data_IF_566875064647
#
_entry.id   IF_566875064647
#
_cell.length_a   1.000
_cell.length_b   1.000
_cell.length_c   1.000
_cell.angle_alpha   90.00
_cell.angle_beta   90.00
_cell.angle_gamma   90.00
#
_symmetry.space_group_name_H-M   'P 1'
#
loop_
_entity.id
_entity.type
_entity.pdbx_description
1 polymer ?
#
# COMPACT_ATOMS: atom_id res chain seq x y z
N UNK A 1 16.15 -18.45 -40.17
CA UNK A 1 16.19 -18.24 -38.92
C UNK A 1 14.78 -17.08 -38.51
N UNK A 2 13.86 -17.71 -38.24
CA UNK A 2 12.59 -16.92 -38.04
C UNK A 2 12.55 -15.92 -37.01
N UNK A 3 12.97 -14.29 -37.48
CA UNK A 3 12.75 -13.16 -36.56
C UNK A 3 11.37 -13.39 -35.96
N UNK A 4 11.58 -13.69 -34.59
CA UNK A 4 10.81 -13.09 -33.21
C UNK A 4 10.10 -12.12 -33.38
N UNK A 5 9.53 -11.65 -33.72
CA UNK A 5 9.08 -9.89 -33.57
C UNK A 5 8.71 -10.01 -32.12
N UNK A 6 9.75 -8.84 -31.95
CA UNK A 6 9.42 -9.03 -30.50
C UNK A 6 8.39 -8.51 -29.91
N UNK A 7 7.67 -9.67 -28.73
CA UNK A 7 6.16 -9.28 -28.46
C UNK A 7 6.39 -8.62 -27.47
N UNK A 8 5.55 -7.57 -27.88
CA UNK A 8 5.01 -6.31 -27.15
C UNK A 8 4.70 -6.44 -25.99
N UNK A 9 5.08 -5.95 -24.83
CA UNK A 9 4.36 -6.21 -23.56
C UNK A 9 2.88 -6.10 -23.41
N UNK A 10 2.44 -6.93 -22.84
CA UNK A 10 0.45 -6.66 -22.90
C UNK A 10 0.47 -7.87 -20.84
N UNK A 11 -0.11 -6.76 -20.39
CA UNK A 11 -0.75 -7.38 -19.17
C UNK A 11 -2.75 -7.61 -19.60
N UNK A 12 -3.26 -8.50 -19.39
CA UNK A 12 -4.56 -8.81 -19.57
C UNK A 12 -5.73 -7.96 -18.95
N UNK A 13 -6.39 -7.34 -19.16
CA UNK A 13 -7.39 -6.30 -18.43
C UNK A 13 -8.35 -6.90 -17.35
N UNK A 14 -8.38 -8.59 -17.55
CA UNK A 14 -9.47 -9.24 -16.55
C UNK A 14 -8.43 -9.67 -15.42
N UNK A 15 -7.29 -9.60 -15.87
CA UNK A 15 -5.86 -10.07 -14.77
C UNK A 15 -5.86 -8.84 -13.86
N UNK A 16 -5.86 -7.69 -14.68
CA UNK A 16 -5.88 -6.72 -13.68
C UNK A 16 -6.80 -6.41 -12.70
N UNK A 17 -8.33 -7.23 -12.68
CA UNK A 17 -9.11 -7.23 -11.97
C UNK A 17 -8.93 -8.10 -10.82
N UNK A 18 -8.30 -8.68 -10.56
CA UNK A 18 -7.19 -9.62 -9.64
C UNK A 18 -6.49 -8.64 -8.59
N UNK A 19 -6.48 -6.85 -8.99
CA UNK A 19 -6.32 -6.16 -8.27
C UNK A 19 -7.37 -5.99 -7.00
N UNK A 20 -8.49 -6.93 -7.09
CA UNK A 20 -9.28 -6.93 -5.75
C UNK A 20 -8.67 -7.65 -4.79
N UNK A 21 -7.44 -8.01 -4.92
CA UNK A 21 -6.40 -8.53 -3.80
C UNK A 21 -5.63 -6.86 -3.09
N UNK A 22 -5.79 -5.87 -3.22
CA UNK A 22 -5.49 -5.04 -2.84
C UNK A 22 -5.63 -5.03 -1.20
N UNK A 23 -6.78 -4.86 -1.00
CA UNK A 23 -7.23 -5.45 0.38
C UNK A 23 -6.45 -5.98 1.51
N UNK A 24 -5.83 -7.21 0.89
CA UNK A 24 -4.76 -7.87 1.48
C UNK A 24 -3.86 -7.23 2.44
N UNK A 25 -3.44 -5.57 1.67
CA UNK A 25 -2.49 -4.76 1.62
C UNK A 25 -2.88 -4.03 2.53
N UNK A 26 -3.89 -3.30 3.09
CA UNK A 26 -4.34 -2.79 4.03
C UNK A 26 -4.92 -4.08 4.95
N UNK A 27 -5.05 -4.90 4.74
CA UNK A 27 -5.12 -6.28 6.40
C UNK A 27 -3.75 -6.38 7.04
N UNK A 28 -2.68 -6.46 6.07
CA UNK A 28 -1.33 -6.51 6.29
C UNK A 28 -0.83 -5.05 7.31
N UNK A 29 -1.48 -4.14 7.16
CA UNK A 29 -1.37 -2.82 8.14
C UNK A 29 -2.32 -2.93 9.42
N UNK A 30 -3.10 -3.18 9.18
CA UNK A 30 -4.25 -3.32 10.63
C UNK A 30 -3.71 -4.65 11.22
N UNK A 31 -3.94 -5.75 10.89
CA UNK A 31 -3.94 -6.94 11.99
C UNK A 31 -2.30 -7.24 11.93
N UNK A 32 -1.72 -7.73 10.66
CA UNK A 32 -0.14 -8.02 10.83
C UNK A 32 0.39 -7.36 11.47
N UNK A 33 0.38 -5.71 11.24
CA UNK A 33 1.01 -4.57 12.15
C UNK A 33 0.40 -4.62 13.91
N UNK A 34 -0.88 -3.45 13.63
CA UNK A 34 -1.86 -3.23 15.37
C UNK A 34 -2.07 -4.32 16.05
N UNK A 35 -2.60 -5.15 15.64
CA UNK A 35 -3.41 -6.31 16.28
C UNK A 35 -2.43 -7.27 16.63
N UNK A 36 -1.65 -7.81 15.86
CA UNK A 36 -0.50 -8.84 16.16
C UNK A 36 0.55 -7.90 17.32
N UNK A 37 0.96 -6.87 16.98
CA UNK A 37 1.84 -5.86 18.36
C UNK A 37 0.64 -5.54 19.40
N UNK A 38 -0.38 -5.61 19.33
CA UNK A 38 -1.35 -5.75 20.28
C UNK A 38 -1.60 -6.94 21.06
N UNK A 39 -1.53 -8.43 20.49
CA UNK A 39 -1.28 -9.38 21.17
C UNK A 39 0.13 -9.99 21.86
N UNK A 40 1.20 -9.25 20.95
CA UNK A 40 2.32 -9.57 21.28
C UNK A 40 3.14 -8.65 22.70
N UNK A 41 2.26 -7.62 23.17
CA UNK A 41 1.79 -7.09 24.20
C UNK A 41 1.20 -7.26 25.06
N UNK A 42 0.59 -8.53 24.98
CA UNK A 42 0.11 -9.29 26.32
C UNK A 42 -1.33 -8.78 26.07
N UNK A 43 -1.85 -7.98 25.16
CA UNK A 43 -3.31 -7.09 25.19
C UNK A 43 -4.03 -8.28 24.34
N UNK A 44 -5.60 -7.94 24.55
CA UNK A 44 -6.36 -8.65 23.73
C UNK A 44 -7.04 -7.34 22.85
N UNK A 45 -6.95 -7.21 21.68
CA UNK A 45 -7.99 -5.95 20.84
C UNK A 45 -9.13 -5.99 21.52
N UNK A 46 -9.77 -5.04 21.09
CA UNK A 46 -11.21 -4.83 21.46
C UNK A 46 -12.17 -4.65 20.21
N UNK A 47 -11.56 -3.89 18.77
CA UNK A 47 -11.97 -3.96 17.74
C UNK A 47 -11.01 -3.99 17.07
N UNK A 48 -11.38 -4.69 15.88
CA UNK A 48 -10.66 -5.03 14.26
C UNK A 48 -11.89 -4.32 13.26
N UNK A 49 -11.30 -3.30 12.75
CA UNK A 49 -11.62 -2.40 11.49
C UNK A 49 -11.51 -3.00 10.52
N UNK A 50 -11.84 -2.23 9.44
CA UNK A 50 -11.04 -2.59 8.10
C UNK A 50 -10.03 -1.49 7.79
N UNK A 51 -9.73 -0.23 8.88
CA UNK A 51 -9.10 0.82 8.99
C UNK A 51 -8.02 1.10 10.30
N UNK A 52 -8.90 0.25 11.15
CA UNK A 52 -8.27 0.83 12.81
C UNK A 52 -8.32 -0.57 13.42
N UNK A 53 -7.03 -0.98 14.26
CA UNK A 53 -7.38 -1.74 15.54
C UNK A 53 -7.11 -0.82 16.71
N UNK A 54 -8.11 -1.59 17.53
CA UNK A 54 -8.19 -0.61 19.29
C UNK A 54 -7.63 -1.77 20.14
N UNK A 55 -6.55 -1.47 20.77
CA UNK A 55 -5.63 -2.47 21.41
C UNK A 55 -6.75 -1.68 23.45
N UNK A 56 -7.04 -2.29 23.86
CA UNK A 56 -7.43 -1.57 25.26
C UNK A 56 -6.48 -2.00 26.23
N UNK A 57 -5.89 -1.15 27.19
CA UNK A 57 -5.19 -1.46 28.37
C UNK A 57 -3.56 -1.59 28.28
N UNK A 58 -2.81 -0.87 27.58
CA UNK A 58 -1.49 -0.99 26.93
C UNK A 58 -1.25 0.14 27.73
N UNK A 59 -0.04 -0.08 28.24
CA UNK A 59 1.06 0.86 28.75
C UNK A 59 1.77 1.29 27.92
N UNK A 60 2.49 2.89 28.43
CA UNK A 60 3.00 3.59 27.83
C UNK A 60 3.62 2.99 26.01
N UNK A 61 4.59 2.86 26.92
CA UNK A 61 5.22 1.64 25.73
C UNK A 61 4.75 1.20 25.04
N UNK A 62 4.00 0.03 24.93
CA UNK A 62 3.12 -1.18 24.53
C UNK A 62 2.35 0.05 23.45
N UNK A 63 1.56 0.87 24.02
CA UNK A 63 0.41 1.84 23.06
C UNK A 63 1.60 2.65 21.77
N UNK A 64 2.67 2.72 22.05
CA UNK A 64 3.22 3.12 21.01
C UNK A 64 3.94 2.33 19.87
N UNK A 65 4.45 0.98 20.45
CA UNK A 65 4.98 0.27 18.88
C UNK A 65 3.56 -0.25 18.57
N UNK A 66 2.03 -0.40 19.38
CA UNK A 66 1.25 -1.02 18.59
C UNK A 66 0.94 -0.08 17.72
N UNK A 67 0.65 1.75 17.55
CA UNK A 67 0.55 2.48 17.07
C UNK A 67 1.53 2.50 15.99
N UNK A 68 3.16 2.36 15.94
CA UNK A 68 3.89 2.12 14.66
C UNK A 68 4.16 0.79 14.07
N UNK A 69 3.40 0.02 14.98
CA UNK A 69 3.34 -1.52 14.00
C UNK A 69 2.76 -1.74 12.51
N UNK A 70 1.68 -1.16 12.43
CA UNK A 70 0.85 -0.87 11.01
C UNK A 70 1.95 -0.41 10.27
N UNK A 71 2.54 0.91 10.01
CA UNK A 71 3.60 1.74 9.10
C UNK A 71 4.61 1.00 9.57
N UNK A 72 5.35 0.50 10.45
CA UNK A 72 6.24 -0.74 10.56
C UNK A 72 6.36 -1.90 9.63
N UNK A 73 5.36 -2.76 9.63
CA UNK A 73 4.67 -3.67 8.40
C UNK A 73 5.02 -2.96 7.16
N UNK A 74 3.92 -2.44 6.62
CA UNK A 74 4.02 -1.62 5.58
C UNK A 74 6.03 -1.10 5.28
N UNK A 75 6.78 -0.94 5.68
CA UNK A 75 7.79 -0.61 5.18
C UNK A 75 8.76 -2.19 5.30
N UNK A 76 8.27 -3.08 5.96
CA UNK A 76 9.41 -4.02 5.67
C UNK A 76 8.33 -4.91 4.65
N UNK A 77 7.37 -4.71 4.17
CA UNK A 77 7.12 -5.57 3.20
C UNK A 77 7.47 -5.12 1.58
N UNK A 78 7.33 -3.37 1.86
CA UNK A 78 7.89 -3.22 1.00
C UNK A 78 9.68 -3.63 0.50
N UNK A 79 10.33 -3.40 1.55
CA UNK A 79 11.55 -4.02 1.48
C UNK A 79 11.95 -4.96 1.16
N UNK A 80 10.77 -5.77 1.56
CA UNK A 80 11.11 -7.29 1.30
C UNK A 80 10.89 -7.62 -0.19
N UNK A 81 9.59 -6.98 -0.85
CA UNK A 81 9.47 -6.89 -2.19
C UNK A 81 10.18 -6.07 -3.22
N UNK A 82 10.69 -5.38 -2.78
CA UNK A 82 12.02 -4.42 -3.37
C UNK A 82 13.04 -5.59 -3.74
N UNK A 83 13.45 -6.21 -2.45
CA UNK A 83 14.79 -6.93 -2.49
C UNK A 83 14.82 -8.41 -3.61
N UNK A 84 13.14 -8.91 -3.14
CA UNK A 84 12.73 -10.11 -4.18
C UNK A 84 12.47 -10.24 -5.07
N UNK A 85 12.06 -9.06 -5.64
CA UNK A 85 11.56 -8.18 -7.19
C UNK A 85 13.03 -8.51 -8.19
N UNK A 86 14.01 -7.93 -7.51
CA UNK A 86 15.14 -8.60 -8.19
C UNK A 86 15.71 -9.86 -8.58
N UNK A 87 15.03 -10.86 -7.93
CA UNK A 87 14.95 -12.34 -7.90
C UNK A 87 14.58 -13.13 -8.74
N UNK A 88 13.04 -12.80 -8.91
CA UNK A 88 11.77 -13.15 -9.61
C UNK A 88 11.67 -12.84 -11.29
N UNK A 89 11.92 -13.40 -11.93
CA UNK A 89 12.38 -13.41 -13.41
C UNK A 89 10.60 -12.96 -14.24
N UNK A 90 9.67 -14.24 -13.31
CA UNK A 90 8.23 -14.38 -13.86
C UNK A 90 7.41 -13.21 -13.80
N UNK A 91 6.59 -12.99 -15.43
CA UNK A 91 6.03 -11.45 -14.77
C UNK A 91 5.04 -11.53 -14.32
N UNK A 92 4.60 -12.03 -14.00
CA UNK A 92 3.04 -12.11 -12.81
C UNK A 92 3.73 -11.57 -11.51
N UNK A 93 4.61 -12.66 -10.86
CA UNK A 93 4.67 -12.25 -9.59
C UNK A 93 5.69 -11.30 -8.85
N UNK A 94 6.73 -10.67 -10.78
CA UNK A 94 7.66 -9.87 -10.54
C UNK A 94 6.41 -8.63 -10.93
N UNK A 95 5.23 -8.43 -11.21
CA UNK A 95 4.16 -7.11 -11.26
C UNK A 95 3.37 -7.15 -9.57
N UNK A 96 3.26 -8.53 -9.19
CA UNK A 96 3.03 -8.21 -8.04
C UNK A 96 3.72 -7.87 -6.71
N UNK A 97 4.89 -8.12 -6.88
CA UNK A 97 5.76 -7.84 -6.02
C UNK A 97 6.28 -6.18 -5.77
N UNK A 98 6.11 -5.88 -7.28
CA UNK A 98 5.96 -4.30 -8.05
C UNK A 98 5.13 -3.24 -6.98
N UNK A 99 3.77 -3.93 -7.23
CA UNK A 99 2.44 -3.53 -6.47
C UNK A 99 3.22 -3.58 -4.92
N UNK A 100 3.33 -4.53 -4.26
CA UNK A 100 3.56 -4.70 -2.91
C UNK A 100 4.49 -3.47 -2.44
N UNK A 101 5.68 -3.39 -3.51
CA UNK A 101 6.89 -2.24 -3.07
C UNK A 101 6.16 -0.83 -2.92
N UNK A 102 5.26 -0.50 -4.01
CA UNK A 102 4.90 0.87 -4.73
C UNK A 102 3.62 1.04 -3.97
N UNK A 103 2.75 0.11 -3.59
CA UNK A 103 2.05 0.67 -2.44
C UNK A 103 2.00 0.66 -0.95
N UNK A 104 2.71 -0.47 -0.44
CA UNK A 104 3.49 -0.14 0.93
C UNK A 104 4.24 0.84 1.27
N UNK A 105 5.11 0.92 0.07
CA UNK A 105 6.67 2.10 0.28
C UNK A 105 6.69 3.33 0.49
N UNK A 106 4.62 3.79 -0.84
CA UNK A 106 4.23 5.28 -0.45
C UNK A 106 3.53 5.03 0.83
N UNK A 107 2.36 4.07 1.19
CA UNK A 107 1.33 4.42 2.52
C UNK A 107 3.04 4.60 3.69
N UNK A 108 3.43 3.67 3.71
CA UNK A 108 4.58 4.15 4.64
C UNK A 108 5.05 5.21 4.95
N UNK A 109 5.71 6.03 3.70
CA UNK A 109 6.01 7.45 3.88
C UNK A 109 5.19 8.46 3.73
N UNK A 110 4.10 7.55 2.94
CA UNK A 110 2.46 8.81 3.34
C UNK A 110 2.28 8.74 4.89
N UNK A 111 2.47 8.07 5.74
CA UNK A 111 2.12 7.98 7.03
C UNK A 111 3.06 9.28 8.32
N UNK A 112 4.62 8.74 7.24
CA UNK A 112 5.44 9.68 8.00
C UNK A 112 5.47 11.37 8.00
N UNK A 113 4.95 11.43 6.46
CA UNK A 113 4.13 12.99 6.42
C UNK A 113 2.94 13.04 6.80
N UNK A 114 2.18 12.47 6.71
CA UNK A 114 0.97 13.12 7.12
C UNK A 114 1.42 12.97 9.01
N UNK A 115 1.78 12.15 9.63
CA UNK A 115 2.01 12.75 11.04
C UNK A 115 2.99 13.88 11.31
N UNK A 116 3.45 13.99 10.67
CA UNK A 116 4.38 14.95 10.45
C UNK A 116 3.60 16.83 10.62
N UNK A 117 2.50 16.78 9.24
CA UNK A 117 1.67 18.00 8.94
C UNK A 117 0.73 17.51 10.20
N UNK A 118 0.42 16.82 10.38
CA UNK A 118 -1.45 16.65 11.23
C UNK A 118 -0.63 16.50 12.78
N UNK A 119 0.20 15.89 13.35
CA UNK A 119 0.55 15.33 14.22
C UNK A 119 -0.15 14.41 15.00
N UNK A 120 -1.33 13.74 14.04
CA UNK A 120 -2.13 12.39 14.16
C UNK A 120 -1.58 11.59 13.68
N UNK A 121 -2.41 9.74 13.56
CA UNK A 121 -1.79 8.66 13.45
C UNK A 121 -0.53 8.21 14.21
N UNK A 122 0.14 7.25 13.19
CA UNK A 122 0.73 6.39 14.06
C UNK A 122 2.05 6.61 14.66
N UNK A 123 2.86 7.74 14.40
CA UNK A 123 4.31 8.55 14.82
C UNK A 123 4.10 9.71 15.46
N UNK A 124 2.60 9.95 15.48
CA UNK A 124 2.84 11.41 16.50
C UNK A 124 3.97 11.87 17.37
N UNK A 125 4.65 12.97 17.71
CA UNK A 125 5.58 13.24 18.24
C UNK A 125 4.75 13.44 20.22
N UNK A 126 3.72 13.43 19.85
CA UNK A 126 2.94 13.93 21.21
C UNK A 126 2.75 12.85 21.87
N UNK A 127 2.02 13.02 23.33
CA UNK A 127 1.82 11.87 24.10
C UNK A 127 1.00 10.75 23.83
N UNK A 128 0.53 10.77 22.61
CA UNK A 128 -0.78 9.72 22.45
C UNK A 128 -0.12 9.24 20.89
N UNK A 129 0.80 9.50 20.59
CA UNK A 129 1.22 8.73 18.97
C UNK A 129 2.99 8.41 19.51
N UNK A 130 3.30 7.35 18.41
CA UNK A 130 4.34 6.89 18.71
C UNK A 130 5.76 6.82 19.09
N UNK A 131 6.23 8.19 18.72
CA UNK A 131 7.50 8.61 18.98
C UNK A 131 7.62 9.32 20.32
N UNK A 132 6.05 10.05 20.60
CA UNK A 132 6.15 11.21 21.63
C UNK A 132 6.08 10.33 23.26
N UNK A 133 5.80 11.33 23.95
CA UNK A 133 6.41 12.31 23.82
C UNK A 133 7.62 12.92 23.64
N UNK A 134 8.17 13.25 22.95
CA UNK A 134 9.65 14.15 22.37
C UNK A 134 10.00 15.72 22.81
N UNK A 135 10.88 15.85 23.13
CA UNK A 135 11.53 17.60 23.58
C UNK A 135 11.14 17.82 21.93
N UNK A 136 10.58 19.47 22.15
CA UNK A 136 10.24 20.07 21.06
C UNK A 136 9.59 19.36 19.54
N UNK A 137 8.36 18.87 20.03
CA UNK A 137 7.65 18.12 19.21
C UNK A 137 7.59 18.74 17.51
N UNK A 138 7.29 20.04 17.33
CA UNK A 138 7.82 20.48 15.66
C UNK A 138 8.82 20.44 15.41
N UNK A 139 10.26 20.19 15.96
CA UNK A 139 11.61 19.53 15.19
C UNK A 139 11.10 17.94 14.60
N UNK A 140 11.01 17.49 15.55
CA UNK A 140 10.65 15.91 15.17
C UNK A 140 9.02 15.62 14.09
N UNK A 141 8.27 16.76 14.22
CA UNK A 141 7.55 16.76 13.20
C UNK A 141 8.14 17.53 11.01
N UNK A 142 8.89 18.06 11.63
CA UNK A 142 9.87 18.37 10.28
C UNK A 142 10.60 17.67 9.95
N UNK A 143 10.91 16.89 10.79
CA UNK A 143 11.94 15.47 10.76
C UNK A 143 11.50 14.38 10.25
N UNK A 144 10.09 14.49 10.23
CA UNK A 144 9.60 13.04 10.48
C UNK A 144 9.03 13.11 8.99
N UNK A 145 8.34 14.83 7.97
CA UNK A 145 7.70 15.20 6.97
C UNK A 145 8.92 15.24 5.94
N UNK A 146 9.96 15.83 6.27
CA UNK A 146 11.19 15.45 5.05
C UNK A 146 11.67 14.37 5.09
N UNK A 147 12.00 13.26 6.04
CA UNK A 147 12.06 11.81 5.89
C UNK A 147 11.25 11.04 4.64
N UNK A 148 9.81 11.20 5.19
CA UNK A 148 8.54 10.94 4.68
C UNK A 148 8.64 11.26 3.15
N UNK A 149 8.71 12.46 3.21
CA UNK A 149 9.14 13.08 1.71
C UNK A 149 10.03 12.51 0.62
N UNK A 150 11.03 12.62 0.99
CA UNK A 150 12.72 11.89 0.60
C UNK A 150 12.62 10.31 0.35
N UNK A 151 11.88 9.52 1.09
CA UNK A 151 11.52 7.97 0.55
C UNK A 151 10.63 8.43 -0.02
N UNK A 152 9.29 9.29 -0.12
CA UNK A 152 8.22 9.08 -0.95
C UNK A 152 8.80 8.93 -2.20
N UNK A 153 9.70 9.94 -2.60
CA UNK A 153 9.92 10.52 -3.46
C UNK A 153 11.28 9.63 -4.12
N UNK A 154 11.87 8.64 -3.26
CA UNK A 154 12.67 7.35 -3.42
C UNK A 154 12.12 6.38 -4.18
N UNK A 155 10.69 6.28 -3.55
CA UNK A 155 10.34 4.49 -3.58
C UNK A 155 9.07 5.06 -4.90
N UNK A 156 8.93 5.97 -5.31
CA UNK A 156 8.12 6.68 -6.65
C UNK A 156 9.61 6.26 -7.85
N UNK A 157 10.04 7.12 -7.71
CA UNK A 157 11.78 6.56 -8.62
C UNK A 157 12.25 5.28 -8.76
N UNK A 158 12.01 4.51 -7.65
CA UNK A 158 12.18 2.86 -7.90
C UNK A 158 11.02 2.66 -8.78
N UNK A 159 10.00 2.62 -8.40
CA UNK A 159 9.14 2.13 -9.03
C UNK A 159 8.70 2.21 -10.62
N UNK A 160 8.83 3.36 -11.20
CA UNK A 160 9.37 3.65 -12.04
C UNK A 160 10.44 3.06 -13.11
N UNK A 161 11.53 2.96 -12.13
CA UNK A 161 12.68 2.10 -12.49
C UNK A 161 12.27 0.33 -13.19
N UNK A 162 11.70 0.16 -11.97
CA UNK A 162 11.11 -1.42 -11.98
C UNK A 162 10.17 -1.11 -13.05
N UNK A 163 9.38 -0.01 -13.50
CA UNK A 163 8.11 -0.43 -14.92
C UNK A 163 8.92 -0.50 -15.76
N UNK A 164 10.20 -0.02 -15.93
CA UNK A 164 11.10 0.33 -17.11
C UNK A 164 11.61 -1.45 -17.29
N UNK A 165 12.27 -1.54 -16.25
CA UNK A 165 13.08 -2.81 -16.10
C UNK A 165 12.20 -3.97 -16.41
N UNK A 166 10.92 -3.80 -16.32
CA UNK A 166 9.86 -4.82 -16.76
C UNK A 166 9.05 -4.64 -18.26
N UNK A 167 8.66 -3.55 -18.63
CA UNK A 167 8.21 -3.63 -20.19
C UNK A 167 8.92 -2.90 -21.10
N UNK A 168 10.09 -2.22 -21.24
CA UNK A 168 11.04 -1.31 -21.58
C UNK A 168 10.72 -0.22 -22.05
N UNK A 169 10.90 0.49 -23.35
CA UNK A 169 10.27 1.58 -24.09
C UNK A 169 9.45 1.09 -24.89
N UNK A 170 9.04 2.18 -25.50
CA UNK A 170 8.04 2.04 -26.87
C UNK A 170 7.00 2.65 -26.54
N UNK A 171 5.97 2.95 -27.84
CA UNK A 171 4.48 3.40 -27.36
C UNK A 171 3.42 2.37 -26.21
N UNK A 172 3.68 0.54 -26.62
CA UNK A 172 3.03 -0.20 -25.65
C UNK A 172 3.47 -0.10 -24.38
N UNK A 173 4.49 -0.39 -24.57
CA UNK A 173 5.51 -0.13 -22.58
C UNK A 173 4.86 0.84 -22.10
N UNK A 174 4.47 2.43 -22.53
CA UNK A 174 4.03 3.73 -22.04
C UNK A 174 2.80 2.99 -21.60
N UNK A 175 1.85 2.63 -22.56
CA UNK A 175 0.56 2.56 -22.50
C UNK A 175 0.15 1.43 -21.56
N UNK A 176 1.26 0.57 -21.38
CA UNK A 176 0.88 -0.84 -20.48
C UNK A 176 1.30 -0.28 -18.68
N UNK A 177 2.52 0.61 -18.83
CA UNK A 177 3.12 1.23 -17.82
C UNK A 177 1.57 2.18 -17.52
N UNK A 178 0.92 2.99 -18.09
CA UNK A 178 0.00 3.99 -17.57
C UNK A 178 -2.05 3.22 -17.04
N UNK A 179 -1.58 2.15 -17.82
CA UNK A 179 -2.99 1.02 -17.37
C UNK A 179 -3.02 0.50 -16.44
N UNK A 180 -1.17 -0.26 -15.77
CA UNK A 180 -1.04 -1.04 -14.80
C UNK A 180 -1.03 0.11 -13.34
N UNK A 181 -0.85 1.08 -13.55
CA UNK A 181 -0.58 2.02 -12.63
C UNK A 181 -1.63 2.87 -12.07
N UNK A 182 -2.26 3.41 -13.05
CA UNK A 182 -3.78 4.02 -13.02
C UNK A 182 -4.83 2.93 -12.51
N UNK A 183 -5.02 1.62 -12.74
CA UNK A 183 -5.70 0.32 -12.22
C UNK A 183 -5.40 0.29 -10.84
N UNK A 184 -3.90 -0.05 -11.00
CA UNK A 184 -3.79 -0.11 -8.88
C UNK A 184 -4.18 1.27 -8.27
N UNK A 185 -4.14 2.23 -8.81
CA UNK A 185 -4.69 3.66 -7.92
C UNK A 185 -6.24 3.77 -7.76
N UNK A 186 -7.14 3.42 -9.22
CA UNK A 186 -8.10 3.29 -9.23
C UNK A 186 -9.22 2.27 -8.08
N UNK A 187 -8.57 1.11 -8.95
CA UNK A 187 -9.22 0.34 -7.99
C UNK A 187 -8.53 -0.01 -6.78
N UNK A 188 -8.07 0.39 -5.74
CA UNK A 188 -7.45 0.41 -4.43
C UNK A 188 -8.18 1.35 -4.06
N UNK A 189 -8.03 2.44 -4.29
CA UNK A 189 -9.25 3.63 -3.96
C UNK A 189 -10.56 3.52 -3.79
N UNK A 190 -11.14 3.06 -5.02
CA UNK A 190 -12.73 2.44 -4.76
C UNK A 190 -13.38 1.60 -4.14
N UNK A 191 -12.02 0.15 -4.01
CA UNK A 191 -12.53 -0.66 -2.69
C UNK A 191 -12.45 0.09 -1.80
N UNK A 192 -11.26 1.29 -1.55
CA UNK A 192 -11.15 1.44 0.13
C UNK A 192 -12.67 2.39 0.35
N UNK A 193 -13.22 3.37 -0.71
CA UNK A 193 -14.54 4.20 -0.35
C UNK A 193 -15.67 3.07 0.01
N UNK A 194 -15.88 1.62 -1.23
CA UNK A 194 -16.58 0.81 -1.14
C UNK A 194 -16.80 0.29 0.52
N UNK A 195 -15.31 -0.13 0.85
CA UNK A 195 -15.51 -0.84 2.35
C UNK A 195 -15.49 0.38 3.46
N UNK A 196 -15.16 1.25 3.16
CA UNK A 196 -15.85 2.61 4.37
C UNK A 196 -16.83 2.64 4.51
N UNK A 197 -18.25 2.82 3.29
CA UNK A 197 -19.30 2.91 3.25
C UNK A 197 -20.00 2.02 4.63
N UNK A 198 -19.56 1.34 5.24
CA UNK A 198 -19.61 -0.22 5.57
C UNK A 198 -19.22 0.17 7.30
N UNK A 199 -18.55 0.97 7.74
CA UNK A 199 -17.83 1.37 9.13
C UNK A 199 -18.93 2.35 9.50
N UNK A 200 -18.79 1.71 11.01
CA UNK A 200 -20.19 2.44 11.78
C UNK A 200 -19.47 3.78 12.69
N UNK A 201 -18.25 3.80 12.34
CA UNK A 201 -17.43 4.96 13.34
C UNK A 201 -17.86 6.26 12.60
N UNK A 202 -18.69 6.09 11.59
CA UNK A 202 -19.29 7.51 10.87
C UNK A 202 -17.83 7.65 9.66
N UNK A 203 -18.95 7.90 8.29
CA UNK A 203 -18.57 8.16 6.89
C UNK A 203 -17.56 9.36 6.85
N UNK A 204 -17.41 9.83 7.94
CA UNK A 204 -16.10 11.51 7.61
C UNK A 204 -14.92 11.04 8.23
N UNK A 205 -14.95 9.81 9.28
CA UNK A 205 -13.41 9.67 10.07
C UNK A 205 -13.20 8.68 8.85
N UNK A 206 -14.24 7.96 8.67
CA UNK A 206 -13.34 6.66 7.43
C UNK A 206 -12.56 7.12 6.57
N UNK A 207 -13.74 7.86 5.54
CA UNK A 207 -13.34 8.90 4.24
C UNK A 207 -12.02 9.15 4.37
N UNK A 208 -11.78 10.37 5.58
CA UNK A 208 -10.42 10.81 5.95
C UNK A 208 -9.25 9.86 5.69
N UNK A 209 -9.27 9.22 6.83
CA UNK A 209 -8.22 7.97 7.25
C UNK A 209 -8.29 7.04 5.76
N UNK A 210 -8.95 6.84 5.34
CA UNK A 210 -8.89 5.95 4.12
C UNK A 210 -8.70 6.32 2.87
N UNK A 211 -9.27 7.29 2.63
CA UNK A 211 -8.78 8.84 1.40
C UNK A 211 -7.37 8.71 1.61
N UNK A 212 -7.09 9.33 2.25
CA UNK A 212 -5.87 10.07 2.57
C UNK A 212 -4.63 8.63 2.28
N UNK A 213 -4.77 7.48 3.05
CA UNK A 213 -4.08 6.75 2.91
C UNK A 213 -3.93 6.32 1.67
N UNK A 214 -4.92 6.12 1.01
CA UNK A 214 -5.24 5.21 -0.27
C UNK A 214 -5.20 6.21 -1.70
N UNK A 215 -5.83 6.87 -1.48
CA UNK A 215 -5.84 7.69 -3.01
C UNK A 215 -4.43 9.06 -2.75
N UNK A 216 -4.85 9.38 -1.48
CA UNK A 216 -3.41 10.13 -1.24
C UNK A 216 -1.98 9.73 -1.18
N UNK A 217 -2.04 8.98 -0.32
CA UNK A 217 -0.84 7.82 0.07
C UNK A 217 -0.37 7.23 -1.48
N UNK A 218 -1.40 7.11 -2.33
CA UNK A 218 -0.53 5.93 -3.79
C UNK A 218 -0.76 7.54 -4.97
N UNK A 219 -0.57 8.75 -4.64
CA UNK A 219 -0.88 9.56 -5.21
C UNK A 219 0.16 9.80 -6.23
N UNK A 220 1.86 8.84 -5.81
CA UNK A 220 2.94 8.72 -6.78
C UNK A 220 2.49 7.96 -7.89
N UNK A 221 1.77 7.21 -7.93
CA UNK A 221 1.13 6.43 -8.68
C UNK A 221 0.85 7.29 -10.45
N UNK A 222 0.41 8.29 -10.05
CA UNK A 222 0.52 9.03 -11.26
C UNK A 222 1.46 9.46 -11.95
N UNK A 223 2.86 9.83 -11.04
CA UNK A 223 3.66 9.96 -11.51
C UNK A 223 4.92 8.86 -12.17
N UNK A 224 4.09 7.56 -11.95
CA UNK A 224 4.61 6.31 -12.44
C UNK A 224 3.48 6.40 -13.85
N UNK A 225 2.51 5.88 -13.71
CA UNK A 225 1.48 6.26 -15.29
C UNK A 225 2.14 7.48 -16.07
N UNK A 226 2.37 8.70 -15.85
CA UNK A 226 2.92 9.62 -16.78
C UNK A 226 4.36 9.65 -16.82
N UNK A 227 5.00 9.14 -16.81
CA UNK A 227 6.81 8.72 -16.83
C UNK A 227 6.91 9.06 -17.65
N UNK A 228 8.21 9.70 -18.32
CA UNK A 228 8.88 9.32 -19.57
C UNK A 228 9.19 8.40 -19.97
N UNK A 229 8.57 8.06 -21.24
CA UNK A 229 9.37 6.59 -21.99
C UNK A 229 10.49 6.17 -21.86
N UNK A 230 10.77 4.75 -21.26
CA UNK A 230 12.89 4.25 -21.42
C UNK A 230 13.19 4.45 -22.27
N UNK A 231 14.27 4.92 -23.21
CA UNK A 231 14.61 4.58 -24.22
C UNK A 231 15.44 3.47 -24.51
N UNK A 232 15.13 2.45 -23.93
CA UNK A 232 15.69 0.86 -23.87
C UNK A 232 14.70 0.51 -25.09
N UNK A 233 14.65 -0.94 -25.80
CA UNK A 233 13.82 -1.43 -26.37
C UNK A 233 13.10 -2.33 -25.92
N UNK A 234 11.44 -2.35 -26.57
CA UNK A 234 10.56 -2.93 -25.60
C UNK A 234 11.08 -4.93 -24.92
N UNK A 235 10.58 -4.84 -23.87
CA UNK A 235 10.35 -6.14 -23.39
C UNK A 235 9.63 -7.33 -23.39
N UNK A 236 9.45 -8.03 -23.81
CA UNK A 236 8.89 -9.33 -23.37
C UNK A 236 8.28 -9.36 -22.08
N UNK A 237 7.34 -8.86 -21.71
CA UNK A 237 6.65 -9.02 -20.66
C UNK A 237 4.68 -9.37 -20.90
N UNK A 238 4.62 -10.44 -21.12
CA UNK A 238 3.54 -10.95 -21.35
C UNK A 238 2.51 -11.78 -19.74
N UNK A 239 1.53 -11.08 -19.47
CA UNK A 239 0.78 -11.66 -18.64
C UNK A 239 -0.72 -11.91 -19.66
N UNK A 240 -0.86 -13.17 -19.34
CA UNK A 240 -2.03 -13.53 -19.88
C UNK A 240 -3.43 -13.72 -18.78
N UNK A 241 -5.09 -14.70 -19.17
CA UNK A 241 -5.78 -14.33 -18.17
C UNK A 241 -6.04 -15.43 -17.06
N UNK A 242 -5.72 -14.88 -16.20
CA UNK A 242 -6.10 -15.42 -14.71
C UNK A 242 -7.26 -15.39 -13.78
N UNK A 243 -8.58 -16.32 -14.27
CA UNK A 243 -9.03 -16.13 -13.62
C UNK A 243 -9.47 -16.03 -12.06
N UNK A 244 -8.46 -17.27 -11.75
CA UNK A 244 -8.42 -17.61 -10.42
C UNK A 244 -7.81 -16.43 -9.61
N UNK A 245 -6.93 -15.72 -10.52
CA UNK A 245 -6.75 -14.31 -8.81
C UNK A 245 -7.75 -13.42 -8.94
N UNK A 246 -9.03 -13.17 -9.95
CA UNK A 246 -9.80 -12.44 -10.09
C UNK A 246 -11.18 -12.93 -9.24
N UNK A 247 -11.30 -14.20 -9.25
CA UNK A 247 -12.54 -14.83 -8.36
C UNK A 247 -11.62 -14.32 -6.83
N UNK A 248 -10.65 -15.04 -6.62
CA UNK A 248 -9.50 -14.76 -5.32
C UNK A 248 -9.58 -13.32 -4.58
N UNK A 249 -9.63 -12.50 -5.62
CA UNK A 249 -9.77 -11.10 -5.33
C UNK A 249 -11.23 -10.85 -4.87
N UNK A 250 -12.38 -10.76 -5.83
CA UNK A 250 -13.49 -10.56 -5.48
C UNK A 250 -14.14 -11.50 -4.16
N UNK A 251 -13.61 -12.52 -3.36
CA UNK A 251 -13.80 -13.37 -2.31
C UNK A 251 -12.92 -12.68 -1.52
N UNK A 252 -12.01 -11.98 -1.60
CA UNK A 252 -11.32 -11.45 -0.25
C UNK A 252 -11.78 -9.81 0.07
N UNK A 253 -12.48 -9.40 -1.47
CA UNK A 253 -12.70 -8.06 -1.24
C UNK A 253 -13.82 -8.31 -0.58
N UNK A 254 -14.82 -9.10 -0.95
CA UNK A 254 -16.29 -9.57 -0.07
C UNK A 254 -15.93 -9.61 1.59
N UNK A 255 -15.14 -10.69 1.65
CA UNK A 255 -14.56 -10.41 3.02
C UNK A 255 -14.38 -10.01 3.70
N UNK A 256 -13.47 -9.08 3.10
CA UNK A 256 -12.71 -7.60 3.97
C UNK A 256 -14.32 -6.55 4.10
N UNK A 257 -14.81 -6.37 3.07
CA UNK A 257 -15.80 -5.59 3.65
C UNK A 257 -16.71 -5.74 4.19
N UNK A 258 -17.65 -7.24 4.30
CA UNK A 258 -18.55 -7.95 4.73
C UNK A 258 -18.03 -7.86 6.59
N UNK A 259 -16.97 -8.62 6.68
CA UNK A 259 -16.45 -9.03 8.28
C UNK A 259 -16.29 -7.79 8.75
N UNK A 260 -14.53 -7.27 8.28
CA UNK A 260 -14.13 -5.88 8.72
C UNK A 260 -14.57 -4.48 8.63
N UNK A 261 -15.91 -4.40 7.67
CA UNK A 261 -15.80 -2.91 7.21
C UNK A 261 -16.72 -2.77 8.01
N UNK A 262 -18.07 -3.88 8.68
CA UNK A 262 -19.03 -3.59 10.55
C UNK A 262 -17.67 -3.12 11.55
N UNK A 263 -16.77 -3.25 11.39
CA UNK A 263 -15.96 -3.51 13.07
C UNK A 263 -16.02 -5.01 13.28
N UNK A 264 -15.58 -5.83 13.65
CA UNK A 264 -15.51 -7.12 14.65
C UNK A 264 -15.43 -6.27 16.00
N UNK A 265 -16.12 -6.55 17.13
CA UNK A 265 -16.22 -6.37 18.28
C UNK A 265 -15.72 -7.64 18.94
N UNK A 266 -14.52 -7.68 19.54
CA UNK A 266 -14.21 -8.62 20.63
C UNK A 266 -14.45 -8.42 22.23
N UNK A 267 -15.14 -9.04 22.52
CA UNK A 267 -14.92 -9.26 23.93
C UNK A 267 -14.09 -10.33 24.70
#
# INVERSE_FOLDING_TARGET
MTEKNPTSPRVDLWTLLGLLLLPLLTMAHELMGHALACVASGHRPSELGAYYVECPGTGSWSRRIVAMAGTGVDAILATLACLAWSRVKRPLPRLVLWIVFAVKGMVAAGYWMFSGVTNLGDWGPDTGGGIGPLPWPWLWRGVMFAVGLYVYIAVVRRAIRMMWAMLGGGGQAVHEQRKIAMAVYAIGGMVAVLVSLLNPLGIAITLMSAVASTFGGTAGLFNVAYARACNEPPRDFAIGRHGAIVVAGVLVTLVFAVVLGPTVYLR
#
